data_IF_864849342312
#
_entry.id   IF_864849342312
#
_cell.length_a   1.000
_cell.length_b   1.000
_cell.length_c   1.000
_cell.angle_alpha   90.00
_cell.angle_beta   90.00
_cell.angle_gamma   90.00
#
_symmetry.space_group_name_H-M   'P 1'
#
loop_
_entity.id
_entity.type
_entity.pdbx_description
1 polymer ?
#
# COMPACT_ATOMS: atom_id res chain seq x y z
N UNK A 1 -14.11 -0.16 -32.95
CA UNK A 1 -14.24 1.54 -33.04
C UNK A 1 -12.79 1.58 -32.88
N UNK A 2 -11.47 2.35 -33.74
CA UNK A 2 -10.44 2.78 -33.06
C UNK A 2 -9.68 3.92 -32.08
N UNK A 3 -9.09 3.80 -31.00
CA UNK A 3 -9.31 5.00 -30.33
C UNK A 3 -7.24 5.34 -30.42
N UNK A 4 -6.99 6.13 -30.80
CA UNK A 4 -5.86 7.00 -31.19
C UNK A 4 -5.63 7.13 -32.52
N UNK A 5 -4.64 7.27 -32.95
CA UNK A 5 -4.13 6.88 -34.46
C UNK A 5 -3.60 5.40 -34.58
N UNK A 6 -3.50 4.92 -35.74
CA UNK A 6 -2.88 3.53 -36.11
C UNK A 6 -1.43 3.53 -35.27
N UNK A 7 -1.16 2.21 -34.57
CA UNK A 7 0.18 1.84 -34.66
C UNK A 7 0.72 2.96 -32.81
N UNK A 8 0.04 3.95 -32.57
CA UNK A 8 0.02 4.46 -31.42
C UNK A 8 -0.27 3.98 -29.71
N UNK A 9 -1.11 2.74 -29.99
CA UNK A 9 -1.94 1.71 -29.17
C UNK A 9 -1.10 1.87 -27.28
N UNK A 10 0.58 1.90 -27.58
CA UNK A 10 1.18 2.21 -25.79
C UNK A 10 1.19 3.26 -25.48
N UNK A 11 0.79 4.38 -26.37
CA UNK A 11 0.83 5.82 -26.15
C UNK A 11 -0.32 6.15 -25.94
N UNK A 12 -1.01 5.62 -26.71
CA UNK A 12 -2.98 5.58 -25.80
C UNK A 12 -2.96 5.20 -24.67
N UNK A 13 -2.52 4.08 -24.19
CA UNK A 13 -2.59 3.36 -22.97
C UNK A 13 -2.17 3.59 -21.80
N UNK A 14 -1.10 4.63 -21.93
CA UNK A 14 -0.22 4.28 -21.04
C UNK A 14 -0.45 5.65 -20.17
N UNK A 15 -1.65 6.42 -20.22
CA UNK A 15 -2.51 7.55 -18.91
C UNK A 15 -2.97 6.57 -18.07
N UNK A 16 -4.18 5.55 -18.67
CA UNK A 16 -4.74 4.95 -17.87
C UNK A 16 -3.54 3.82 -16.85
N UNK A 17 -2.30 2.98 -17.67
CA UNK A 17 -1.63 2.34 -16.81
C UNK A 17 -1.42 3.56 -15.97
N UNK A 18 -0.57 4.56 -16.19
CA UNK A 18 -0.18 5.61 -14.79
C UNK A 18 -1.14 5.72 -14.16
N UNK A 19 -2.54 5.91 -13.76
CA UNK A 19 -3.63 5.69 -13.03
C UNK A 19 -3.49 4.34 -12.63
N UNK A 20 -3.51 3.25 -12.64
CA UNK A 20 -3.77 2.08 -12.09
C UNK A 20 -2.52 1.69 -11.26
N UNK A 21 -0.91 2.31 -11.94
CA UNK A 21 -0.09 2.07 -10.92
C UNK A 21 -0.58 2.96 -9.40
N UNK A 22 -1.09 4.27 -9.63
CA UNK A 22 -1.53 4.80 -8.53
C UNK A 22 -2.63 4.11 -7.44
N UNK A 23 -3.65 3.34 -8.36
CA UNK A 23 -4.41 2.98 -7.28
C UNK A 23 -3.56 1.49 -6.57
N UNK A 24 -2.67 0.56 -7.65
CA UNK A 24 -1.71 -0.52 -6.83
C UNK A 24 -1.14 0.09 -5.43
N UNK A 25 -0.93 1.28 -5.63
CA UNK A 25 0.10 1.87 -4.45
C UNK A 25 -1.17 1.59 -3.53
N UNK A 26 -2.03 2.52 -3.30
CA UNK A 26 -2.88 3.00 -2.57
C UNK A 26 -3.76 1.61 -2.07
N UNK A 27 -4.17 0.56 -2.40
CA UNK A 27 -4.81 -0.36 -2.20
C UNK A 27 -3.28 -1.43 -1.67
N UNK A 28 -2.60 -1.18 -2.11
CA UNK A 28 -1.17 -1.75 -1.16
C UNK A 28 -0.92 -1.11 0.09
N UNK A 29 -1.20 0.37 0.29
CA UNK A 29 -1.21 0.88 1.49
C UNK A 29 -2.07 0.65 2.17
N UNK A 30 -3.38 0.59 2.11
CA UNK A 30 -4.56 0.52 2.82
C UNK A 30 -4.56 -1.00 3.10
N UNK A 31 -3.82 -1.92 2.32
CA UNK A 31 -3.84 -3.64 2.93
C UNK A 31 -2.73 -3.78 4.12
N UNK A 32 -1.94 -3.09 4.01
CA UNK A 32 -0.95 -2.58 5.15
C UNK A 32 -1.57 -2.34 6.34
N UNK A 33 -2.49 -1.30 6.02
CA UNK A 33 -3.13 -0.33 7.24
C UNK A 33 -4.08 -0.91 7.83
N UNK A 34 -5.14 -2.14 7.26
CA UNK A 34 -5.72 -2.83 7.75
C UNK A 34 -5.00 -4.17 8.18
N UNK A 35 -3.98 -4.91 7.78
CA UNK A 35 -2.97 -5.52 8.94
C UNK A 35 -2.56 -5.66 9.91
N UNK A 36 -2.12 -4.00 9.97
CA UNK A 36 -1.27 -3.87 11.13
C UNK A 36 -2.75 -3.25 12.15
N UNK A 37 -3.82 -2.86 11.98
CA UNK A 37 -5.07 -2.39 12.49
C UNK A 37 -5.47 -3.41 13.57
N UNK A 38 -5.58 -4.71 12.85
CA UNK A 38 -5.63 -6.42 13.31
C UNK A 38 -4.79 -6.81 13.94
N UNK A 39 -3.66 -6.45 13.70
CA UNK A 39 -2.43 -7.10 14.66
C UNK A 39 -2.52 -6.18 16.15
N UNK A 40 -2.59 -4.89 16.10
CA UNK A 40 -2.30 -4.29 17.16
C UNK A 40 -4.12 -4.36 17.67
N UNK A 41 -5.45 -4.56 17.54
CA UNK A 41 -6.16 -5.12 18.25
C UNK A 41 -5.87 -6.37 18.32
N UNK A 42 -5.81 -7.45 17.99
CA UNK A 42 -4.98 -8.64 19.17
C UNK A 42 -4.21 -8.33 19.74
N UNK A 43 -3.09 -7.68 20.05
CA UNK A 43 -2.10 -7.60 20.91
C UNK A 43 -2.41 -6.63 21.84
N UNK A 44 -3.10 -5.54 22.23
CA UNK A 44 -4.47 -5.41 22.85
C UNK A 44 -5.23 -5.92 23.95
N UNK A 45 -5.41 -7.24 23.27
CA UNK A 45 -6.62 -8.01 24.12
C UNK A 45 -5.91 -9.34 24.26
N UNK A 46 -4.34 -9.61 23.77
CA UNK A 46 -4.57 -11.14 24.06
C UNK A 46 -3.27 -11.06 25.17
N UNK A 47 -2.97 -11.89 25.90
CA UNK A 47 -2.59 -12.25 26.65
C UNK A 47 -1.27 -13.46 26.65
N UNK A 48 -0.14 -13.34 26.79
CA UNK A 48 0.94 -14.61 27.18
C UNK A 48 1.82 -14.04 28.04
N UNK A 49 2.20 -15.16 28.70
CA UNK A 49 3.35 -14.56 29.57
C UNK A 49 3.15 -14.00 30.71
N UNK A 50 1.83 -13.90 30.89
CA UNK A 50 1.53 -12.87 32.76
C UNK A 50 0.95 -11.76 32.08
N UNK A 51 1.57 -11.13 30.86
CA UNK A 51 1.15 -9.34 30.66
C UNK A 51 0.52 -9.64 29.16
N UNK A 52 -0.74 -8.52 28.69
CA UNK A 52 -0.62 -8.19 27.17
C UNK A 52 -0.02 -8.50 26.04
N UNK A 53 0.05 -8.67 25.10
CA UNK A 53 1.03 -8.48 23.98
C UNK A 53 1.56 -7.16 23.51
N UNK A 54 0.61 -6.20 23.71
CA UNK A 54 1.08 -4.77 23.23
C UNK A 54 2.03 -4.53 24.53
N UNK A 55 1.87 -4.97 25.96
CA UNK A 55 2.88 -4.71 27.28
C UNK A 55 4.34 -5.40 26.98
N UNK A 56 4.19 -6.40 26.28
CA UNK A 56 5.82 -6.57 25.57
C UNK A 56 6.67 -6.46 25.11
N UNK A 57 8.18 -6.41 25.50
CA UNK A 57 8.49 -5.25 24.88
C UNK A 57 9.08 -5.64 23.35
N UNK A 58 9.18 -7.00 22.75
CA UNK A 58 9.68 -7.52 21.38
C UNK A 58 8.33 -7.08 20.75
N UNK A 59 6.89 -7.17 21.09
CA UNK A 59 5.75 -6.97 20.27
C UNK A 59 5.76 -5.75 20.40
N UNK A 60 6.05 -4.79 21.09
CA UNK A 60 5.73 -3.19 20.82
C UNK A 60 6.80 -2.85 19.87
N UNK A 61 8.08 -3.73 19.19
CA UNK A 61 8.82 -3.33 18.38
C UNK A 61 8.66 -3.68 17.06
N UNK A 62 7.64 -4.79 17.16
CA UNK A 62 7.36 -5.64 15.81
C UNK A 62 6.22 -4.18 14.98
N UNK A 63 5.14 -4.33 16.36
CA UNK A 63 4.30 -3.56 16.06
C UNK A 63 4.13 -1.89 15.49
N UNK A 64 5.65 -1.15 15.96
CA UNK A 64 6.10 0.16 15.63
C UNK A 64 6.63 -0.20 14.37
N UNK A 65 7.93 -1.42 14.10
CA UNK A 65 7.90 -1.41 12.37
C UNK A 65 7.17 -1.21 11.16
N UNK A 66 5.64 -2.19 11.53
CA UNK A 66 4.39 -2.05 11.26
C UNK A 66 3.80 -0.82 11.01
N UNK A 67 3.82 0.10 12.04
CA UNK A 67 2.67 1.07 12.23
C UNK A 67 3.66 2.08 11.45
N UNK A 68 4.96 1.88 11.45
CA UNK A 68 5.83 2.95 10.73
C UNK A 68 6.04 2.84 8.65
N UNK A 69 6.10 1.43 8.69
CA UNK A 69 5.78 0.88 6.89
C UNK A 69 4.53 1.71 6.93
N UNK A 70 2.89 1.18 7.14
CA UNK A 70 1.79 2.00 7.19
C UNK A 70 1.46 3.66 6.51
N UNK A 71 2.37 4.11 8.10
CA UNK A 71 2.22 5.37 7.74
C UNK A 71 3.27 6.19 6.86
N UNK A 72 4.25 5.50 6.47
CA UNK A 72 5.24 6.27 5.54
C UNK A 72 4.26 5.80 4.34
N UNK A 73 3.83 4.65 3.54
CA UNK A 73 3.20 4.54 2.35
C UNK A 73 1.91 5.25 2.35
N UNK A 74 1.26 5.25 3.45
CA UNK A 74 -0.08 6.14 3.44
C UNK A 74 0.33 7.83 3.07
N UNK A 75 0.83 8.10 3.67
CA UNK A 75 1.77 9.68 3.36
C UNK A 75 2.12 9.64 1.90
N UNK A 76 2.91 8.37 1.44
CA UNK A 76 3.38 8.66 0.15
C UNK A 76 2.60 8.60 -0.79
N UNK A 77 1.39 8.07 -0.87
CA UNK A 77 0.34 8.01 -1.58
C UNK A 77 -0.96 8.64 -1.64
N UNK A 78 -1.24 9.22 -0.64
CA UNK A 78 -1.93 10.57 -0.23
C UNK A 78 -0.75 11.86 -1.03
N UNK A 79 0.13 11.79 -0.76
CA UNK A 79 0.95 12.85 -1.59
C UNK A 79 0.88 12.74 -2.91
N UNK A 80 1.13 11.59 -3.44
CA UNK A 80 1.19 11.61 -4.95
C UNK A 80 -0.20 11.50 -5.27
N UNK A 81 -1.46 11.32 -4.95
CA UNK A 81 -3.11 11.31 -5.15
C UNK A 81 -2.64 12.95 -5.19
N UNK A 82 -2.57 13.98 -4.44
CA UNK A 82 -2.39 15.19 -4.45
C UNK A 82 -2.19 15.77 -5.65
N UNK A 83 -0.54 15.07 -6.20
CA UNK A 83 0.34 15.78 -7.17
C UNK A 83 -0.63 15.41 -8.57
N UNK A 84 -1.03 14.30 -8.70
CA UNK A 84 -1.92 13.30 -9.78
C UNK A 84 -2.79 14.28 -10.21
N UNK A 85 -3.79 14.73 -9.14
CA UNK A 85 -4.84 15.31 -9.83
C UNK A 85 -4.33 16.59 -10.17
N UNK A 86 -3.75 17.23 -9.17
CA UNK A 86 -2.99 18.56 -9.72
C UNK A 86 -2.21 18.58 -11.29
N UNK A 87 -1.71 17.67 -11.81
CA UNK A 87 -1.41 17.39 -13.12
C UNK A 87 -2.39 17.31 -14.18
N UNK A 88 -3.73 16.91 -13.26
CA UNK A 88 -4.45 16.22 -14.89
C UNK A 88 -5.78 17.72 -14.80
N UNK A 89 -6.01 18.77 -13.21
CA UNK A 89 -6.45 19.61 -13.28
C UNK A 89 -5.75 21.01 -13.92
N UNK A 90 -5.02 21.33 -14.26
CA UNK A 90 -3.79 22.23 -13.73
C UNK A 90 -4.00 23.06 -15.55
N UNK A 91 -5.12 24.16 -15.15
CA UNK A 91 -4.65 25.07 -16.66
C UNK A 91 -3.82 25.89 -16.48
N UNK A 92 -2.35 25.78 -17.15
CA UNK A 92 -1.30 26.37 -17.11
C UNK A 92 -0.70 27.06 -15.80
N UNK A 93 -0.32 26.37 -15.30
CA UNK A 93 0.78 26.88 -14.06
C UNK A 93 2.23 26.82 -14.05
N UNK A 94 3.23 27.70 -13.74
CA UNK A 94 3.97 27.75 -14.01
C UNK A 94 5.34 26.82 -13.63
N UNK A 95 5.45 25.63 -13.07
CA UNK A 95 5.34 24.20 -12.53
C UNK A 95 5.28 22.87 -13.56
N UNK A 96 4.28 22.72 -13.93
CA UNK A 96 3.29 22.07 -14.47
C UNK A 96 4.07 20.88 -14.90
N UNK A 97 5.25 21.50 -15.95
CA UNK A 97 5.87 20.25 -16.55
C UNK A 97 6.93 19.72 -15.63
N UNK A 98 7.62 19.93 -14.47
CA UNK A 98 8.09 19.74 -13.41
C UNK A 98 7.48 18.32 -12.35
N UNK A 99 6.09 19.08 -12.05
CA UNK A 99 5.07 18.67 -11.39
C UNK A 99 5.07 17.14 -12.12
N UNK A 100 4.64 16.81 -13.42
CA UNK A 100 4.00 15.83 -14.69
C UNK A 100 5.14 14.73 -14.49
N UNK A 101 6.78 15.12 -14.96
CA UNK A 101 7.77 14.84 -15.16
C UNK A 101 7.37 14.10 -13.49
N UNK A 102 7.88 14.34 -12.43
CA UNK A 102 8.01 13.91 -10.98
C UNK A 102 7.18 13.32 -10.34
N UNK A 103 5.12 13.18 -11.57
CA UNK A 103 4.38 12.07 -10.65
C UNK A 103 4.66 11.24 -11.65
N UNK A 104 5.26 11.03 -12.82
CA UNK A 104 5.88 9.85 -13.62
C UNK A 104 6.91 9.23 -13.20
N UNK A 105 7.84 9.66 -12.51
CA UNK A 105 8.50 8.78 -12.30
C UNK A 105 8.18 8.24 -10.73
N UNK A 106 7.68 9.23 -9.55
CA UNK A 106 7.24 9.04 -8.56
C UNK A 106 6.41 7.48 -8.25
N UNK A 107 5.18 8.20 -9.18
CA UNK A 107 3.91 6.87 -9.25
C UNK A 107 4.53 5.60 -9.44
N UNK A 108 5.20 5.32 -10.24
CA UNK A 108 6.28 3.86 -10.68
C UNK A 108 7.01 3.73 -9.67
N UNK A 109 8.20 4.27 -9.13
CA UNK A 109 8.71 3.79 -7.48
C UNK A 109 7.92 3.10 -6.52
N UNK A 110 6.63 4.15 -6.21
CA UNK A 110 5.69 3.72 -5.08
C UNK A 110 5.05 2.91 -5.35
N UNK A 111 4.65 2.59 -6.53
CA UNK A 111 3.93 1.45 -6.76
C UNK A 111 4.87 0.05 -6.51
N UNK A 112 6.30 0.17 -7.06
CA UNK A 112 7.28 -0.44 -6.83
C UNK A 112 7.52 -1.18 -5.17
N UNK A 113 7.48 0.26 -4.76
CA UNK A 113 8.08 -0.11 -3.04
C UNK A 113 7.11 -0.59 -2.66
N UNK A 114 5.69 0.09 -2.26
CA UNK A 114 4.78 -0.34 -1.19
C UNK A 114 3.92 -1.93 -1.58
N UNK A 115 4.17 -1.59 -3.18
CA UNK A 115 3.71 -3.34 -3.03
C UNK A 115 4.55 -4.44 -3.12
N UNK A 116 5.86 -4.24 -3.17
CA UNK A 116 6.70 -5.25 -2.62
C UNK A 116 7.02 -5.65 -1.54
N UNK A 117 6.79 -4.59 -0.40
CA UNK A 117 7.02 -4.69 1.47
C UNK A 117 5.53 -4.77 1.49
N UNK A 118 4.33 -4.68 1.01
CA UNK A 118 3.14 -5.33 1.70
C UNK A 118 2.81 -6.35 2.00
N UNK A 119 3.37 -7.78 1.01
CA UNK A 119 3.50 -9.09 1.37
C UNK A 119 4.17 -9.51 2.76
N UNK A 120 5.09 -8.76 3.00
CA UNK A 120 6.44 -9.32 4.20
C UNK A 120 4.89 -8.47 5.53
N UNK A 121 4.87 -7.16 5.46
CA UNK A 121 4.52 -6.36 6.22
C UNK A 121 2.69 -7.41 6.75
N UNK A 122 1.91 -7.95 5.91
CA UNK A 122 1.06 -8.41 6.08
C UNK A 122 1.11 -9.77 6.51
N UNK A 123 2.08 -10.75 6.42
CA UNK A 123 2.47 -11.93 7.04
C UNK A 123 3.17 -11.85 8.48
N UNK A 124 3.73 -10.71 8.84
CA UNK A 124 3.93 -10.54 10.12
C UNK A 124 3.58 -9.70 11.22
N UNK A 125 2.38 -9.26 10.26
CA UNK A 125 0.77 -8.97 11.05
C UNK A 125 -0.17 -10.05 11.18
N UNK A 126 0.04 -11.10 10.36
CA UNK A 126 -0.65 -12.12 10.81
C UNK A 126 -0.14 -13.43 11.55
N UNK A 127 0.96 -13.41 11.86
CA UNK A 127 1.77 -14.24 12.68
C UNK A 127 1.97 -13.15 14.24
N UNK A 128 1.36 -12.08 14.26
CA UNK A 128 0.80 -11.05 15.46
C UNK A 128 -0.30 -11.94 16.26
N UNK A 129 -1.40 -12.44 15.31
CA UNK A 129 -2.46 -13.24 15.92
C UNK A 129 -1.96 -14.78 16.05
N UNK A 130 -0.76 -15.66 15.65
CA UNK A 130 -0.63 -16.77 15.63
C UNK A 130 -1.00 -17.52 14.78
N UNK A 131 -1.69 -18.91 15.09
CA UNK A 131 -2.29 -19.38 14.45
C UNK A 131 -3.99 -19.21 13.92
N UNK A 132 -4.40 -18.00 14.85
CA UNK A 132 -5.71 -17.88 14.51
C UNK A 132 -5.88 -16.84 12.96
N UNK A 133 -4.51 -16.50 12.91
CA UNK A 133 -4.33 -15.40 11.97
C UNK A 133 -4.16 -16.33 10.57
N UNK A 134 -3.97 -17.71 10.55
CA UNK A 134 -4.14 -18.12 9.38
C UNK A 134 -5.00 -18.83 9.36
N UNK A 135 -6.09 -19.50 10.00
CA UNK A 135 -7.36 -19.75 9.85
C UNK A 135 -8.13 -18.94 8.57
N UNK A 136 -8.97 -19.45 8.07
CA UNK A 136 -9.70 -18.58 7.12
C UNK A 136 -10.90 -17.63 7.16
N UNK A 137 -11.41 -18.05 8.15
CA UNK A 137 -12.28 -17.47 8.77
C UNK A 137 -11.50 -16.25 9.76
N UNK A 138 -10.75 -16.13 9.82
CA UNK A 138 -9.74 -14.80 10.40
C UNK A 138 -10.01 -13.98 8.88
N UNK A 139 -9.82 -12.37 9.18
CA UNK A 139 -9.87 -11.40 8.08
C UNK A 139 -8.46 -11.59 7.53
N UNK A 140 -7.29 -11.67 8.51
CA UNK A 140 -5.83 -12.09 8.21
C UNK A 140 -5.52 -12.78 6.76
N UNK A 141 -6.17 -13.92 6.97
CA UNK A 141 -5.80 -15.16 5.84
C UNK A 141 -6.13 -14.49 4.39
N UNK A 142 -6.90 -13.44 3.95
CA UNK A 142 -7.76 -13.26 3.14
C UNK A 142 -6.84 -11.81 2.99
N UNK A 143 -6.24 -11.20 3.58
CA UNK A 143 -5.59 -9.97 3.45
C UNK A 143 -3.88 -10.23 2.99
N UNK A 144 -3.49 -11.46 3.24
CA UNK A 144 -2.33 -12.40 3.48
C UNK A 144 -2.44 -12.83 1.71
N UNK A 145 -3.15 -13.21 1.34
CA UNK A 145 -3.51 -13.69 -0.02
C UNK A 145 -3.74 -13.03 -1.33
N UNK A 146 -4.14 -11.49 -0.69
CA UNK A 146 -4.06 -10.64 -1.45
C UNK A 146 -2.83 -9.86 -2.03
N UNK A 147 -2.26 -9.37 -0.83
CA UNK A 147 -1.26 -8.50 -0.54
C UNK A 147 -0.26 -8.41 -1.92
N UNK A 148 -0.11 -9.87 -1.90
CA UNK A 148 1.40 -10.03 -3.57
C UNK A 148 0.79 -9.35 -4.63
N UNK A 149 -0.53 -9.67 -5.26
CA UNK A 149 -1.15 -9.69 -6.08
C UNK A 149 -0.94 -7.91 -6.98
N UNK A 150 -0.86 -7.01 -5.79
CA UNK A 150 -0.13 -5.37 -6.65
C UNK A 150 1.15 -5.25 -7.16
N UNK A 151 2.02 -6.35 -6.36
CA UNK A 151 3.41 -6.20 -6.50
C UNK A 151 3.53 -6.86 -7.98
N UNK A 152 2.41 -8.02 -8.87
CA UNK A 152 2.68 -8.49 -10.06
C UNK A 152 2.31 -8.24 -11.56
N UNK A 153 0.78 -7.59 -11.11
CA UNK A 153 -0.42 -6.81 -12.59
C UNK A 153 0.76 -5.79 -12.35
#
# INVERSE_FOLDING_TARGET
>A
WLLGKEHDGVKTIIEMVHGTRLDAAVGSAALTRQALVQATWHARHRKAFGQLLIEQPLMKQVLIDLLLESEAATALVMYLATLFDSTYNANNSTNINETKAFVRIATAISKFWICKRTPEATYEALECLGGAGFVEESNMSRIYREAPLNSIW
#
